data_IF_616106500640
#
_entry.id   IF_616106500640
#
_cell.length_a   1.000
_cell.length_b   1.000
_cell.length_c   1.000
_cell.angle_alpha   90.00
_cell.angle_beta   90.00
_cell.angle_gamma   90.00
#
_symmetry.space_group_name_H-M   'P 1'
#
loop_
_entity.id
_entity.type
_entity.pdbx_description
1 polymer ?
#
# COMPACT_ATOMS: atom_id res chain seq x y z
N UNK A 1 23.43 -43.45 -33.97
CA UNK A 1 21.91 -42.78 -33.78
C UNK A 1 21.86 -41.99 -32.48
N UNK A 2 22.11 -40.94 -31.83
CA UNK A 2 21.58 -40.43 -30.19
C UNK A 2 20.38 -39.61 -30.36
N UNK A 3 18.82 -39.75 -30.34
CA UNK A 3 18.32 -38.73 -30.27
C UNK A 3 18.11 -37.72 -29.08
N UNK A 4 18.44 -36.61 -28.99
CA UNK A 4 18.72 -35.34 -28.13
C UNK A 4 17.41 -35.25 -28.00
N UNK A 5 16.94 -35.33 -26.36
CA UNK A 5 15.81 -34.92 -25.85
C UNK A 5 15.82 -33.71 -25.75
N UNK A 6 15.06 -32.64 -26.37
CA UNK A 6 14.76 -31.34 -26.28
C UNK A 6 13.51 -30.98 -25.01
N UNK A 7 14.18 -30.45 -23.99
CA UNK A 7 13.28 -29.81 -23.17
C UNK A 7 12.77 -28.42 -24.04
N UNK A 8 11.82 -28.21 -23.40
CA UNK A 8 10.84 -27.30 -23.44
C UNK A 8 11.03 -25.70 -22.72
N UNK A 9 11.59 -24.79 -23.33
CA UNK A 9 11.77 -23.43 -22.71
C UNK A 9 10.41 -22.75 -21.70
N UNK A 10 11.15 -22.61 -20.56
CA UNK A 10 10.06 -22.13 -19.51
C UNK A 10 9.39 -20.86 -20.22
N UNK A 11 8.72 -20.62 -20.86
CA UNK A 11 7.88 -18.89 -21.06
C UNK A 11 6.54 -19.33 -20.41
N UNK A 12 6.39 -19.08 -19.22
CA UNK A 12 4.77 -19.23 -18.56
C UNK A 12 4.77 -18.74 -17.12
N UNK A 13 5.66 -17.72 -16.31
CA UNK A 13 5.34 -17.66 -14.89
C UNK A 13 4.90 -16.31 -15.15
N UNK A 14 5.25 -15.36 -16.01
CA UNK A 14 5.10 -13.81 -15.28
C UNK A 14 3.47 -12.93 -15.64
N UNK A 15 2.97 -14.57 -16.38
CA UNK A 15 1.48 -13.95 -16.31
C UNK A 15 0.41 -14.64 -15.46
N UNK A 16 0.60 -15.34 -14.31
CA UNK A 16 -0.24 -16.03 -13.33
C UNK A 16 0.45 -14.76 -11.97
N UNK A 17 0.57 -14.07 -11.32
CA UNK A 17 0.71 -13.49 -10.55
C UNK A 17 -0.36 -11.96 -10.60
N UNK A 18 -0.41 -11.27 -11.71
CA UNK A 18 -1.77 -10.48 -12.22
C UNK A 18 -2.66 -10.85 -12.24
N UNK A 19 -3.10 -12.53 -12.83
CA UNK A 19 -4.23 -13.26 -12.88
C UNK A 19 -4.79 -13.31 -11.28
N UNK A 20 -4.40 -13.27 -10.36
CA UNK A 20 -5.12 -13.53 -8.93
C UNK A 20 -5.65 -11.74 -8.58
N UNK A 21 -5.14 -11.30 -9.06
CA UNK A 21 -5.74 -10.01 -8.51
C UNK A 21 -7.18 -9.51 -9.50
N UNK A 22 -7.37 -10.05 -10.36
CA UNK A 22 -8.32 -9.81 -11.63
C UNK A 22 -9.38 -10.99 -11.27
N UNK A 23 -8.78 -12.16 -11.27
CA UNK A 23 -10.20 -13.24 -11.17
C UNK A 23 -11.00 -13.00 -9.90
N UNK A 24 -10.48 -12.39 -8.60
CA UNK A 24 -11.69 -12.31 -7.61
C UNK A 24 -13.03 -11.18 -7.97
N UNK A 25 -13.38 -11.01 -9.29
CA UNK A 25 -13.91 -9.76 -9.77
C UNK A 25 -15.41 -10.15 -9.45
N UNK A 26 -16.42 -11.05 -9.08
CA UNK A 26 -17.54 -11.50 -8.84
C UNK A 26 -18.10 -11.45 -7.56
N UNK A 27 -17.59 -11.49 -6.22
CA UNK A 27 -18.45 -11.33 -4.93
C UNK A 27 -19.07 -9.54 -4.55
N UNK A 28 -20.06 -9.60 -5.31
CA UNK A 28 -20.41 -7.68 -4.72
C UNK A 28 -20.70 -8.52 -3.63
N UNK A 29 -19.94 -8.10 -2.32
CA UNK A 29 -20.29 -7.77 -1.14
C UNK A 29 -21.08 -6.16 -0.61
N UNK A 30 -22.38 -6.67 -0.26
CA UNK A 30 -22.99 -5.64 -0.13
C UNK A 30 -22.40 -5.37 1.24
N UNK A 31 -22.15 -3.92 1.61
CA UNK A 31 -21.93 -3.64 3.14
C UNK A 31 -23.26 -3.70 3.57
N UNK A 32 -22.82 -4.24 4.63
CA UNK A 32 -23.69 -4.65 5.82
C UNK A 32 -24.80 -3.07 6.19
N UNK A 33 -26.67 -3.65 6.54
CA UNK A 33 -26.90 -2.51 7.24
C UNK A 33 -26.37 -1.76 8.35
N UNK A 34 -26.27 -0.55 8.17
CA UNK A 34 -25.52 -0.06 9.46
C UNK A 34 -24.21 0.33 9.33
N UNK A 35 -23.62 0.21 8.33
CA UNK A 35 -21.99 0.91 8.28
C UNK A 35 -22.06 2.12 7.05
N UNK A 36 -22.50 3.14 6.96
CA UNK A 36 -22.33 4.05 6.25
C UNK A 36 -21.24 4.71 5.17
N UNK A 37 -21.04 4.97 3.84
CA UNK A 37 -19.77 5.25 3.62
C UNK A 37 -19.70 7.29 4.07
N UNK A 38 -18.40 7.83 4.24
CA UNK A 38 -18.35 9.24 4.19
C UNK A 38 -18.52 9.84 3.29
N UNK A 39 -18.18 8.96 2.09
CA UNK A 39 -17.96 9.47 0.73
C UNK A 39 -17.81 8.03 -0.38
N UNK A 40 -18.03 8.89 -1.85
CA UNK A 40 -18.05 8.09 -2.62
C UNK A 40 -16.76 9.12 -3.46
N UNK A 41 -15.70 7.85 -3.74
CA UNK A 41 -14.52 8.71 -4.89
C UNK A 41 -14.80 9.22 -6.22
N UNK A 42 -15.44 8.29 -6.72
CA UNK A 42 -16.27 8.13 -7.99
C UNK A 42 -14.70 7.56 -9.05
N UNK A 43 -13.83 6.94 -8.67
CA UNK A 43 -12.67 6.44 -9.33
C UNK A 43 -12.55 5.24 -10.07
N UNK A 44 -12.37 4.68 -11.25
CA UNK A 44 -12.33 3.05 -11.96
C UNK A 44 -11.89 2.55 -10.99
N UNK A 45 -10.60 2.50 -10.20
CA UNK A 45 -9.78 1.73 -9.82
C UNK A 45 -9.54 2.27 -8.15
N UNK A 46 -8.86 1.74 -7.28
CA UNK A 46 -8.61 1.75 -5.92
C UNK A 46 -6.77 1.43 -6.55
N UNK A 47 -5.89 2.40 -5.52
CA UNK A 47 -4.20 1.90 -5.73
C UNK A 47 -3.88 2.05 -4.18
N UNK A 48 -3.96 3.20 -4.05
CA UNK A 48 -3.00 3.80 -2.60
C UNK A 48 -3.90 5.03 -1.84
N UNK A 49 -3.81 4.81 -0.43
CA UNK A 49 -4.37 5.42 0.74
C UNK A 49 -3.54 5.78 1.75
N UNK A 50 -3.02 6.97 2.02
CA UNK A 50 -2.30 7.67 2.99
C UNK A 50 -2.92 8.45 3.61
N UNK A 51 -2.48 8.96 4.83
CA UNK A 51 -2.31 10.29 5.60
C UNK A 51 -1.10 10.77 5.24
N UNK A 52 -2.02 12.51 5.18
CA UNK A 52 -0.41 13.20 4.68
C UNK A 52 -0.23 14.01 6.23
N UNK A 53 1.03 13.35 6.74
CA UNK A 53 1.58 14.01 7.67
C UNK A 53 1.07 13.81 9.17
N UNK A 54 0.79 14.70 10.12
CA UNK A 54 0.46 15.01 11.19
C UNK A 54 -0.74 14.59 11.76
N UNK A 55 -1.47 15.83 10.61
CA UNK A 55 -2.58 15.63 10.51
C UNK A 55 -3.52 14.68 10.14
N UNK A 56 -4.88 14.57 11.13
CA UNK A 56 -5.55 13.15 10.66
C UNK A 56 -6.56 13.28 9.62
N UNK A 57 -7.23 14.97 9.46
CA UNK A 57 -8.32 15.22 8.77
C UNK A 57 -7.00 14.84 7.36
N UNK A 58 -6.11 15.12 6.93
CA UNK A 58 -5.27 15.26 5.78
C UNK A 58 -5.14 13.84 5.18
N UNK A 59 -5.35 13.11 3.99
CA UNK A 59 -5.70 12.15 3.69
C UNK A 59 -5.59 12.58 2.40
N UNK A 60 -4.57 11.51 1.47
CA UNK A 60 -4.44 11.28 -0.26
C UNK A 60 -4.94 9.61 -0.76
N UNK A 61 -5.54 9.87 -1.05
CA UNK A 61 -6.05 8.63 -2.34
C UNK A 61 -5.61 8.70 -3.91
N UNK A 62 -4.54 7.79 -4.51
CA UNK A 62 -4.21 7.42 -5.63
C UNK A 62 -5.06 6.87 -6.46
N UNK A 63 -4.55 6.81 -7.57
CA UNK A 63 -5.76 6.01 -8.63
C UNK A 63 -5.28 6.00 -10.00
N UNK A 64 -5.14 5.84 -11.35
CA UNK A 64 -5.17 5.64 -12.15
C UNK A 64 -4.93 7.60 -12.90
N UNK A 65 -6.15 7.79 -12.87
CA UNK A 65 -6.10 9.31 -13.03
C UNK A 65 -5.27 10.30 -12.32
N UNK A 66 -4.66 9.47 -11.50
CA UNK A 66 -3.67 11.00 -10.33
C UNK A 66 -4.01 10.91 -8.84
N UNK A 67 -4.18 11.53 -7.92
CA UNK A 67 -4.40 12.02 -6.60
C UNK A 67 -5.40 12.80 -6.26
N UNK A 68 -6.16 12.48 -5.22
CA UNK A 68 -7.52 13.08 -4.84
C UNK A 68 -7.07 13.32 -3.56
N UNK A 69 -7.39 14.64 -2.87
CA UNK A 69 -6.51 15.04 -1.69
C UNK A 69 -7.75 15.09 -1.02
N UNK A 70 -8.13 15.01 0.81
CA UNK A 70 -9.01 15.22 1.49
C UNK A 70 -8.31 15.81 2.84
N UNK A 71 -8.50 17.31 2.89
CA UNK A 71 -8.21 18.40 4.29
C UNK A 71 -9.25 18.34 5.20
N UNK A 72 -10.69 17.21 5.31
CA UNK A 72 -11.51 17.62 6.47
C UNK A 72 -12.44 16.06 6.66
N UNK A 73 -11.65 14.92 6.54
CA UNK A 73 -11.14 13.98 7.25
C UNK A 73 -11.83 12.64 6.16
N UNK A 74 -11.58 12.98 5.07
CA UNK A 74 -12.31 12.05 4.00
C UNK A 74 -13.82 12.54 3.66
N UNK A 75 -14.35 13.75 4.37
CA UNK A 75 -15.86 14.21 3.58
C UNK A 75 -15.94 14.92 2.32
N UNK A 76 -14.60 15.49 2.09
CA UNK A 76 -14.49 16.11 0.20
C UNK A 76 -13.24 15.57 0.25
N UNK A 77 -13.69 15.71 -1.07
CA UNK A 77 -12.14 15.37 -1.65
C UNK A 77 -12.00 15.52 -3.10
N UNK A 78 -10.62 16.34 -3.60
CA UNK A 78 -10.18 17.02 -4.53
C UNK A 78 -9.03 16.99 -5.24
N UNK A 79 -9.22 16.94 -6.97
CA UNK A 79 -8.02 16.59 -7.76
C UNK A 79 -6.80 17.13 -6.92
N UNK A 80 -6.03 16.99 -7.07
CA UNK A 80 -4.18 17.58 -7.00
C UNK A 80 -4.04 17.57 -8.38
N UNK A 81 -2.99 18.90 -9.02
CA UNK A 81 -2.65 18.83 -10.32
C UNK A 81 -1.81 17.96 -10.65
N UNK A 82 -1.94 16.85 -10.64
CA UNK A 82 -1.05 15.36 -11.29
C UNK A 82 -1.79 14.45 -12.22
N UNK A 83 -1.54 13.68 -13.37
CA UNK A 83 -2.04 13.28 -13.58
C UNK A 83 -1.94 11.52 -13.96
N UNK A 84 -0.98 11.60 -12.93
CA UNK A 84 0.10 10.28 -12.52
C UNK A 84 -0.51 9.28 -12.33
N UNK A 85 -0.18 8.00 -12.53
CA UNK A 85 -0.51 6.63 -12.14
C UNK A 85 -0.51 6.35 -10.73
N UNK A 86 -0.81 6.68 -9.89
CA UNK A 86 -0.65 6.36 -8.39
C UNK A 86 -0.70 5.24 -7.56
N UNK A 87 0.36 4.28 -8.19
CA UNK A 87 0.39 2.98 -7.76
C UNK A 87 0.85 2.97 -6.17
N UNK A 88 1.61 4.10 -5.59
CA UNK A 88 1.90 3.76 -4.55
C UNK A 88 2.17 5.66 -4.25
N UNK A 89 1.32 6.14 -3.03
CA UNK A 89 1.69 7.06 -2.28
C UNK A 89 2.78 7.44 -0.75
N UNK A 90 3.99 7.90 -1.10
CA UNK A 90 4.75 8.11 0.12
C UNK A 90 4.61 9.27 0.72
N UNK A 91 3.83 9.71 1.34
CA UNK A 91 3.96 10.94 2.43
C UNK A 91 5.00 11.15 3.65
N UNK A 92 6.20 11.81 3.70
CA UNK A 92 6.51 12.58 5.03
C UNK A 92 6.34 13.87 5.40
N UNK A 93 7.02 13.96 6.36
CA UNK A 93 7.30 15.33 7.05
C UNK A 93 6.95 16.55 6.11
N UNK A 94 6.46 17.84 6.74
CA UNK A 94 6.63 19.02 6.06
C UNK A 94 5.97 19.17 4.61
N UNK A 95 5.02 18.39 4.33
CA UNK A 95 4.30 18.24 2.55
C UNK A 95 5.38 18.06 1.58
N UNK A 96 6.22 16.71 1.43
CA UNK A 96 6.80 16.03 0.87
C UNK A 96 5.54 14.62 0.53
N UNK A 97 5.86 14.69 -0.98
CA UNK A 97 5.04 13.52 -0.95
C UNK A 97 5.51 12.68 -2.16
N UNK A 98 5.96 11.86 -2.47
CA UNK A 98 6.51 10.97 -3.44
C UNK A 98 5.43 9.78 -3.74
N UNK A 99 5.39 10.10 -5.27
CA UNK A 99 4.67 9.20 -6.24
C UNK A 99 5.52 7.93 -6.89
N UNK A 100 5.02 6.73 -7.02
CA UNK A 100 5.33 5.77 -7.66
C UNK A 100 4.27 4.95 -8.53
N UNK A 101 4.73 4.57 -9.49
CA UNK A 101 3.74 3.72 -10.39
C UNK A 101 4.05 3.67 -11.74
N UNK A 102 2.98 3.14 -12.81
CA UNK A 102 3.21 2.96 -14.30
C UNK A 102 3.98 4.30 -14.49
N UNK A 103 4.73 3.89 -15.24
CA UNK A 103 5.81 5.23 -16.08
C UNK A 103 5.97 6.57 -15.06
N UNK A 104 5.88 6.51 -13.90
CA UNK A 104 5.92 7.25 -12.84
C UNK A 104 6.46 7.44 -11.62
N UNK A 105 7.40 7.98 -11.77
CA UNK A 105 7.90 8.75 -10.32
C UNK A 105 8.90 10.12 -9.69
N UNK A 106 7.72 10.74 -9.21
CA UNK A 106 7.90 12.19 -9.17
C UNK A 106 7.59 12.68 -8.02
N UNK A 107 7.96 13.52 -7.39
CA UNK A 107 7.93 14.58 -5.85
C UNK A 107 7.32 15.87 -5.71
N UNK A 108 6.53 15.77 -5.03
CA UNK A 108 6.52 17.17 -4.31
C UNK A 108 6.70 17.45 -3.24
N UNK A 109 7.28 19.39 -2.56
CA UNK A 109 7.66 19.40 -1.60
C UNK A 109 6.76 20.74 -1.20
N UNK A 110 5.56 20.70 -1.56
CA UNK A 110 4.35 22.16 -1.75
C UNK A 110 3.68 21.66 -0.76
N UNK A 111 3.31 20.23 -0.27
CA UNK A 111 1.98 19.54 -0.52
C UNK A 111 0.97 19.21 -1.22
N UNK A 112 2.05 18.63 -2.67
CA UNK A 112 1.24 18.08 -3.79
C UNK A 112 0.65 19.84 -5.19
N UNK A 113 1.24 20.68 -4.58
CA UNK A 113 0.68 22.07 -5.14
C UNK A 113 1.67 21.86 -6.56
N UNK A 114 2.99 21.52 -6.23
CA UNK A 114 3.36 21.13 -7.30
C UNK A 114 4.49 19.98 -7.47
N UNK A 115 4.95 19.36 -8.76
CA UNK A 115 5.56 18.29 -8.86
C UNK A 115 6.51 18.25 -9.94
N UNK A 116 7.83 17.47 -9.63
CA UNK A 116 8.36 17.27 -10.22
C UNK A 116 9.20 16.09 -10.35
N UNK A 117 9.41 15.01 -11.71
CA UNK A 117 10.17 14.12 -11.86
C UNK A 117 11.12 13.49 -11.01
N UNK A 118 11.58 12.74 -10.63
CA UNK A 118 12.57 12.36 -9.46
C UNK A 118 13.62 11.83 -10.90
N UNK A 119 14.96 11.96 -11.44
CA UNK A 119 15.73 11.09 -12.13
C UNK A 119 16.27 9.97 -11.88
N UNK A 120 16.01 9.41 -12.14
CA UNK A 120 16.66 7.76 -11.71
C UNK A 120 17.26 6.58 -12.12
N UNK A 121 17.91 6.19 -12.33
CA UNK A 121 18.62 5.22 -12.55
C UNK A 121 17.90 3.64 -12.79
N UNK A 122 16.72 3.62 -11.99
CA UNK A 122 16.22 2.43 -12.37
C UNK A 122 16.33 1.60 -13.92
N UNK A 123 15.85 0.97 -13.83
CA UNK A 123 15.81 0.14 -15.03
C UNK A 123 14.44 -0.05 -15.92
N UNK A 124 13.50 0.71 -15.13
CA UNK A 124 12.56 0.69 -15.82
C UNK A 124 11.57 1.69 -14.51
N UNK A 125 10.27 2.16 -14.47
CA UNK A 125 10.02 2.85 -14.11
C UNK A 125 8.46 2.43 -13.59
N UNK A 126 7.95 1.04 -14.16
CA UNK A 126 6.97 0.34 -14.11
C UNK A 126 7.38 -0.18 -12.26
N UNK A 127 6.95 0.52 -11.96
CA UNK A 127 6.91 0.59 -10.26
C UNK A 127 5.57 -0.07 -9.28
N UNK A 128 5.67 -1.39 -9.40
CA UNK A 128 4.10 -2.02 -8.71
C UNK A 128 3.95 -1.93 -6.97
N UNK A 129 5.23 -1.79 -6.64
CA UNK A 129 5.29 -1.51 -5.06
C UNK A 129 6.47 -0.55 -4.29
N UNK A 130 6.20 0.38 -3.62
CA UNK A 130 7.20 1.61 -3.13
C UNK A 130 6.83 1.74 -2.06
N UNK A 131 8.05 1.81 -1.07
CA UNK A 131 7.94 2.18 0.55
C UNK A 131 9.35 3.10 0.54
N UNK A 132 8.93 4.31 1.44
CA UNK A 132 10.17 5.28 2.26
C UNK A 132 10.39 5.09 3.45
N UNK A 133 11.27 5.15 4.06
CA UNK A 133 11.81 4.72 5.83
C UNK A 133 11.24 6.32 6.19
N UNK A 134 10.82 5.84 7.40
CA UNK A 134 10.17 7.10 7.91
C UNK A 134 10.58 7.96 8.80
N UNK A 135 12.33 7.11 9.53
CA UNK A 135 13.11 8.04 9.99
C UNK A 135 14.48 8.57 8.85
N UNK A 136 14.33 8.33 7.94
CA UNK A 136 15.27 8.88 6.74
C UNK A 136 14.96 8.97 4.97
N UNK A 137 13.56 9.67 4.96
CA UNK A 137 12.71 10.15 3.66
C UNK A 137 13.76 9.80 2.51
N UNK A 138 15.40 10.02 2.53
CA UNK A 138 15.81 9.60 1.53
C UNK A 138 16.27 8.31 1.24
N UNK A 139 15.41 7.50 2.13
CA UNK A 139 15.77 5.93 1.68
C UNK A 139 14.59 5.17 1.53
N UNK A 140 14.47 4.27 0.39
CA UNK A 140 13.24 4.05 -0.02
C UNK A 140 14.09 2.71 -0.93
N UNK A 141 12.32 1.84 -0.95
CA UNK A 141 12.58 0.54 -1.62
C UNK A 141 11.48 0.70 -2.97
N UNK A 142 11.86 0.01 -3.92
CA UNK A 142 11.01 -0.20 -5.24
C UNK A 142 10.99 -1.51 -5.61
N UNK A 143 9.68 -2.12 -5.58
CA UNK A 143 9.41 -3.40 -6.76
C UNK A 143 9.00 -3.09 -7.91
N UNK A 144 9.23 -3.14 -8.63
CA UNK A 144 9.63 -3.26 -10.02
C UNK A 144 8.60 -4.71 -10.94
N UNK A 145 8.10 -4.02 -11.87
CA UNK A 145 7.34 -4.92 -12.92
C UNK A 145 8.33 -6.43 -13.24
N UNK A 146 9.46 -5.46 -13.72
CA UNK A 146 10.18 -6.70 -14.37
C UNK A 146 10.58 -7.60 -13.27
N UNK A 147 10.46 -7.22 -11.65
CA UNK A 147 11.01 -7.91 -10.85
C UNK A 147 11.91 -7.83 -10.18
N UNK A 148 11.64 -8.22 -8.69
CA UNK A 148 12.97 -7.89 -8.07
C UNK A 148 12.69 -6.46 -7.20
N UNK A 149 13.59 -6.42 -5.92
CA UNK A 149 13.37 -5.39 -4.83
C UNK A 149 14.61 -4.47 -5.16
N UNK A 150 14.14 -3.20 -5.24
CA UNK A 150 15.67 -2.09 -5.56
C UNK A 150 15.56 -1.24 -4.54
N UNK A 151 16.86 -0.88 -3.77
CA UNK A 151 16.74 0.09 -2.88
C UNK A 151 17.51 1.57 -3.45
N UNK A 152 16.90 2.40 -2.74
CA UNK A 152 17.70 3.85 -3.10
C UNK A 152 18.27 4.36 -1.77
N UNK A 153 19.25 5.08 -1.44
CA UNK A 153 19.89 5.78 -0.11
C UNK A 153 19.80 7.53 -0.84
N UNK A 154 20.01 7.92 -1.81
CA UNK A 154 19.85 8.99 -2.09
C UNK A 154 18.67 10.26 -2.62
N UNK A 155 17.26 9.41 -2.30
CA UNK A 155 16.42 10.45 -2.52
C UNK A 155 15.63 9.89 -4.09
N UNK A 156 15.86 8.54 -4.08
CA UNK A 156 15.53 7.99 -5.56
C UNK A 156 16.10 8.14 -6.90
N UNK A 157 17.64 8.60 -6.60
CA UNK A 157 18.37 8.77 -8.13
C UNK A 157 19.20 8.20 -8.15
N UNK A 158 19.93 7.33 -7.50
CA UNK A 158 20.31 6.01 -7.43
C UNK A 158 19.91 4.48 -6.84
N UNK A 159 20.09 3.26 -7.50
CA UNK A 159 19.41 2.16 -7.07
C UNK A 159 20.31 1.36 -7.40
N UNK A 160 19.65 0.39 -5.94
CA UNK A 160 20.81 -1.23 -5.73
C UNK A 160 19.57 -1.99 -6.22
N UNK A 161 19.73 -3.02 -6.98
CA UNK A 161 18.71 -4.00 -6.66
C UNK A 161 19.68 -5.19 -5.67
N UNK A 162 18.27 -5.02 -4.60
CA UNK A 162 18.91 -5.90 -3.24
C UNK A 162 18.42 -7.15 -3.19
N UNK A 163 16.97 -7.75 -3.84
CA UNK A 163 16.46 -9.05 -3.83
C UNK A 163 15.94 -9.75 -5.10
N UNK A 164 15.85 -10.55 -5.54
CA UNK A 164 15.17 -11.21 -6.86
C UNK A 164 13.70 -11.61 -6.47
N UNK A 165 13.55 -11.01 -5.19
CA UNK A 165 12.28 -11.53 -4.69
C UNK A 165 10.95 -10.66 -4.72
N UNK A 166 9.73 -11.35 -5.47
CA UNK A 166 8.59 -10.19 -5.74
C UNK A 166 7.91 -9.90 -4.05
N UNK A 167 8.32 -8.83 -3.69
CA UNK A 167 7.63 -8.59 -2.37
C UNK A 167 6.47 -7.69 -2.73
N UNK A 168 5.58 -7.77 -2.71
CA UNK A 168 3.84 -6.58 -2.81
C UNK A 168 3.83 -6.01 -1.82
N UNK A 169 3.46 -5.09 -2.33
CA UNK A 169 3.12 -3.76 -0.64
C UNK A 169 4.33 -3.65 0.51
N UNK A 170 5.26 -3.19 -0.28
CA UNK A 170 6.39 -3.06 0.69
C UNK A 170 5.79 -2.14 1.47
N UNK A 171 6.62 -2.07 3.15
CA UNK A 171 6.17 -1.18 4.34
C UNK A 171 7.50 -1.28 4.71
N UNK A 172 8.07 0.20 5.22
CA UNK A 172 9.07 0.13 6.18
C UNK A 172 8.50 1.08 7.38
N UNK A 173 9.09 0.78 7.86
CA UNK A 173 9.06 0.87 9.91
C UNK A 173 10.95 1.17 10.27
N UNK A 174 10.20 1.80 11.10
CA UNK A 174 11.61 2.30 11.77
C UNK A 174 11.32 2.07 13.50
N UNK A 175 12.18 1.30 13.84
CA UNK A 175 12.10 1.18 15.64
C UNK A 175 13.35 1.11 16.04
N UNK A 176 13.46 2.37 17.30
CA UNK A 176 14.95 2.24 18.11
C UNK A 176 16.14 2.53 17.07
N UNK A 177 16.01 3.00 15.69
CA UNK A 177 16.93 3.94 14.71
C UNK A 177 17.00 2.44 13.97
N UNK A 178 16.35 1.02 14.16
CA UNK A 178 16.40 -0.33 12.81
C UNK A 178 15.50 -0.04 11.77
N UNK A 179 15.91 -0.02 10.54
CA UNK A 179 14.45 -0.20 9.50
C UNK A 179 14.42 -2.07 9.74
N UNK A 180 13.17 -1.86 9.28
CA UNK A 180 12.48 -3.03 9.14
C UNK A 180 11.39 -2.73 8.17
N UNK A 181 11.62 -4.30 7.11
CA UNK A 181 10.59 -3.96 6.09
C UNK A 181 9.71 -4.66 5.81
N UNK A 182 8.43 -4.96 5.70
CA UNK A 182 7.86 -5.92 5.72
C UNK A 182 6.96 -5.96 4.31
N UNK A 183 6.27 -6.82 4.15
CA UNK A 183 5.34 -7.25 2.60
C UNK A 183 4.81 -8.35 2.14
N UNK A 184 4.73 -8.94 1.06
CA UNK A 184 3.76 -9.53 0.78
C UNK A 184 4.56 -10.72 -0.25
N UNK A 185 5.27 -11.82 -0.24
CA UNK A 185 5.41 -12.99 -1.38
C UNK A 185 4.82 -14.19 -1.93
N UNK A 186 5.10 -14.65 -1.91
CA UNK A 186 4.28 -16.11 -2.72
C UNK A 186 3.67 -16.80 -1.84
N UNK A 187 4.44 -17.07 -0.20
CA UNK A 187 4.20 -17.59 0.35
C UNK A 187 2.97 -16.92 2.04
N UNK A 188 3.23 -15.90 1.74
CA UNK A 188 2.52 -14.75 2.71
C UNK A 188 3.16 -13.60 3.10
N UNK A 189 2.72 -13.72 4.18
CA UNK A 189 3.38 -12.11 4.95
C UNK A 189 5.07 -12.45 4.98
N UNK A 190 5.76 -11.55 5.11
CA UNK A 190 7.10 -11.74 5.26
C UNK A 190 8.02 -10.30 5.78
N UNK A 191 8.90 -10.70 6.24
CA UNK A 191 9.44 -9.69 7.18
C UNK A 191 11.46 -9.53 6.67
N UNK A 192 11.79 -8.32 6.45
CA UNK A 192 13.42 -7.90 6.15
C UNK A 192 13.83 -7.28 7.35
N UNK A 193 15.26 -8.11 7.77
CA UNK A 193 15.52 -6.95 8.68
C UNK A 193 17.28 -6.45 8.36
N UNK A 194 17.24 -6.56 7.11
CA UNK A 194 18.49 -6.50 6.16
C UNK A 194 18.14 -5.66 5.16
N UNK A 195 17.96 -5.05 4.86
CA UNK A 195 17.18 -3.87 4.15
C UNK A 195 16.61 -4.55 2.70
N UNK A 196 15.87 -5.18 2.79
CA UNK A 196 15.07 -6.14 1.76
C UNK A 196 16.30 -7.49 1.13
N UNK A 197 17.61 -7.80 1.68
CA UNK A 197 18.55 -8.44 1.13
C UNK A 197 17.71 -9.91 0.91
N UNK A 198 17.44 -10.32 2.40
CA UNK A 198 17.00 -11.77 2.77
C UNK A 198 15.60 -11.33 3.68
N UNK A 199 14.60 -12.46 3.16
CA UNK A 199 13.44 -12.20 3.89
C UNK A 199 12.61 -13.42 4.32
N UNK A 200 12.24 -13.29 5.53
CA UNK A 200 11.84 -14.80 6.88
C UNK A 200 10.33 -14.47 6.64
N UNK A 201 9.40 -15.34 6.44
CA UNK A 201 8.26 -15.61 6.80
C UNK A 201 7.93 -14.71 8.28
N UNK A 202 6.70 -14.15 8.16
CA UNK A 202 6.07 -13.34 9.45
C UNK A 202 5.03 -14.15 10.38
N UNK A 203 3.85 -14.44 9.59
CA UNK A 203 3.41 -15.58 10.17
C UNK A 203 1.85 -15.92 8.85
N UNK A 204 1.38 -16.76 9.37
CA UNK A 204 0.14 -17.10 8.44
C UNK A 204 -0.58 -16.17 8.00
N UNK A 205 -0.59 -15.37 6.67
CA UNK A 205 -1.98 -14.35 6.89
C UNK A 205 -3.26 -14.90 7.41
N UNK A 206 -4.29 -13.82 7.77
CA UNK A 206 -5.17 -13.90 8.54
C UNK A 206 -6.56 -14.61 7.57
N UNK A 207 -6.04 -13.69 6.10
CA UNK A 207 -6.95 -13.76 4.76
C UNK A 207 -6.16 -13.43 3.60
N UNK A 208 -6.61 -14.52 2.89
CA UNK A 208 -6.62 -14.31 1.27
C UNK A 208 -7.72 -14.29 -0.03
N UNK A 209 -7.38 -13.28 -0.71
CA UNK A 209 -6.09 -12.67 -1.44
C UNK A 209 -5.72 -11.07 -0.10
N UNK A 210 -4.59 -10.73 -0.16
CA UNK A 210 -4.50 -9.48 0.07
C UNK A 210 -4.53 -8.58 -0.68
N UNK A 211 -5.21 -7.14 -0.55
CA UNK A 211 -5.56 -6.51 -1.19
C UNK A 211 -4.62 -4.86 -0.74
N UNK A 212 -4.55 -4.90 0.44
CA UNK A 212 -3.44 -3.80 1.03
C UNK A 212 -2.55 -3.94 2.65
N UNK A 213 -1.84 -3.61 2.39
CA UNK A 213 -0.62 -3.58 3.23
C UNK A 213 0.24 -2.37 4.09
N UNK A 214 -0.01 -2.47 5.33
CA UNK A 214 0.57 -0.97 5.66
C UNK A 214 0.76 -1.09 7.31
N UNK A 215 1.12 0.24 7.80
CA UNK A 215 2.08 0.05 9.12
C UNK A 215 2.15 1.18 9.68
N UNK A 216 2.02 1.56 10.99
CA UNK A 216 2.91 2.69 11.65
C UNK A 216 4.32 2.87 11.77
N UNK A 217 4.66 3.96 11.80
CA UNK A 217 6.19 4.18 11.11
C UNK A 217 7.03 3.35 12.11
N UNK A 218 6.59 3.31 13.46
CA UNK A 218 6.86 2.73 14.34
C UNK A 218 7.18 0.59 14.02
N UNK A 219 5.81 0.69 13.14
CA UNK A 219 6.17 -0.86 12.92
C UNK A 219 5.04 -1.83 14.15
N UNK A 220 4.56 -0.43 15.17
CA UNK A 220 4.29 -0.94 16.43
C UNK A 220 2.38 -1.91 15.87
N UNK A 221 1.68 -0.76 14.97
CA UNK A 221 0.83 -1.55 14.68
C UNK A 221 0.74 -2.07 12.89
N UNK A 222 0.03 -2.76 12.28
CA UNK A 222 0.13 -3.60 10.99
C UNK A 222 -1.45 -3.74 10.89
N UNK A 223 -1.88 -3.04 9.37
CA UNK A 223 -2.97 -3.78 8.96
C UNK A 223 -3.05 -4.58 7.46
N UNK A 224 -3.90 -5.23 7.28
CA UNK A 224 -4.31 -5.75 6.11
C UNK A 224 -5.52 -5.60 5.96
N UNK A 225 -5.46 -5.12 4.23
CA UNK A 225 -6.91 -5.08 3.75
C UNK A 225 -6.94 -6.27 3.08
N UNK A 226 -8.30 -7.20 2.55
CA UNK A 226 -8.72 -8.55 2.28
C UNK A 226 -9.86 -7.92 1.37
N UNK A 227 -10.50 -9.11 0.82
CA UNK A 227 -12.03 -9.85 0.65
C UNK A 227 -12.70 -9.44 1.80
N UNK A 228 -12.00 -10.23 2.73
CA UNK A 228 -13.18 -10.30 3.95
C UNK A 228 -12.99 -9.01 4.80
N UNK A 229 -12.38 -8.20 4.56
CA UNK A 229 -12.43 -6.86 5.48
C UNK A 229 -10.83 -6.55 5.88
N UNK A 230 -10.85 -5.97 6.94
CA UNK A 230 -9.00 -5.64 7.77
C UNK A 230 -9.25 -6.37 8.95
N UNK A 231 -7.65 -6.95 8.81
CA UNK A 231 -7.13 -7.64 10.16
C UNK A 231 -5.93 -6.62 10.87
N UNK A 232 -5.56 -6.29 12.08
CA UNK A 232 -4.92 -5.88 12.79
C UNK A 232 -4.20 -6.42 13.60
N UNK A 233 -3.10 -6.15 13.61
CA UNK A 233 -1.69 -6.55 14.57
C UNK A 233 -1.28 -5.59 15.58
N UNK A 234 -1.49 -5.46 16.88
CA UNK A 234 -0.50 -4.72 17.69
C UNK A 234 0.86 -5.52 18.14
N UNK A 235 1.35 -6.67 17.85
CA UNK A 235 2.71 -7.03 18.58
C UNK A 235 3.04 -7.13 16.58
N UNK A 236 3.81 -6.50 15.92
CA UNK A 236 4.29 -6.79 14.84
C UNK A 236 4.01 -7.88 13.94
N UNK A 237 2.74 -8.36 13.55
CA UNK A 237 2.37 -9.53 13.26
C UNK A 237 2.64 -10.96 13.88
N UNK A 238 2.93 -10.93 14.76
CA UNK A 238 2.72 -11.91 15.82
C UNK A 238 1.52 -12.63 15.84
N UNK A 239 0.40 -11.69 16.39
CA UNK A 239 -0.83 -12.10 15.97
C UNK A 239 -1.86 -11.19 15.22
N UNK A 240 -3.24 -11.77 14.80
CA UNK A 240 -3.86 -10.71 13.99
C UNK A 240 -5.55 -10.84 14.72
N UNK A 241 -5.97 -9.44 14.51
CA UNK A 241 -7.46 -10.05 15.23
C UNK A 241 -8.36 -9.21 13.81
N UNK A 242 -9.36 -9.68 13.60
CA UNK A 242 -10.41 -9.20 12.56
C UNK A 242 -11.15 -8.06 12.83
N UNK A 243 -11.34 -6.92 12.41
CA UNK A 243 -11.96 -5.49 12.67
C UNK A 243 -13.51 -5.72 12.25
N UNK A 244 -14.26 -4.94 12.89
CA UNK A 244 -15.42 -5.05 12.58
C UNK A 244 -15.71 -4.25 11.63
N UNK A 245 -15.18 -4.25 10.63
CA UNK A 245 -15.12 -3.30 9.34
C UNK A 245 -16.05 -4.87 8.41
N UNK A 246 -17.30 -4.11 7.60
CA UNK A 246 -17.53 -5.50 6.79
C UNK A 246 -17.47 -4.82 5.36
N UNK A 247 -16.79 -5.52 4.38
CA UNK A 247 -16.85 -5.13 3.35
C UNK A 247 -15.30 -5.15 3.00
N UNK A 248 -15.03 -5.51 1.52
CA UNK A 248 -14.21 -5.48 1.03
C UNK A 248 -12.79 -3.78 1.19
N UNK A 249 -11.70 -4.54 1.79
CA UNK A 249 -10.94 -3.18 2.18
C UNK A 249 -9.93 -3.13 0.75
N UNK A 250 -9.85 -2.32 0.15
CA UNK A 250 -9.09 -2.10 -1.42
C UNK A 250 -7.59 -1.90 -1.18
N UNK A 251 -7.74 -0.46 -0.04
CA UNK A 251 -6.87 -0.02 0.16
C UNK A 251 -7.19 0.77 1.74
N UNK A 252 -6.28 0.58 2.55
CA UNK A 252 -6.38 0.81 4.11
C UNK A 252 -5.04 2.01 4.58
N UNK A 253 -4.77 2.90 5.28
CA UNK A 253 -4.21 3.85 5.22
C UNK A 253 -4.83 3.45 7.45
N UNK A 254 -3.11 3.76 8.47
CA UNK A 254 -3.36 4.06 9.61
C UNK A 254 -2.60 5.36 9.74
N UNK A 255 -3.04 6.18 10.94
CA UNK A 255 -2.45 7.54 11.47
C UNK A 255 -1.29 7.01 12.70
N UNK A 256 0.20 7.52 12.81
CA UNK A 256 0.82 7.81 13.86
C UNK A 256 0.68 6.77 14.86
N UNK A 257 -0.69 7.70 15.70
CA UNK A 257 -1.01 7.06 16.69
C UNK A 257 -1.74 5.99 16.55
N UNK A 258 -1.74 5.04 15.53
CA UNK A 258 -2.72 4.42 15.35
C UNK A 258 -4.49 4.14 15.96
N UNK A 259 -4.98 5.48 16.07
CA UNK A 259 -6.35 5.50 16.34
C UNK A 259 -6.99 5.61 15.26
N UNK A 260 -6.72 6.47 14.06
CA UNK A 260 -7.26 6.78 12.90
C UNK A 260 -6.87 5.40 12.09
N UNK A 261 -8.15 4.93 11.07
CA UNK A 261 -7.96 3.76 10.33
C UNK A 261 -9.07 4.18 8.82
N UNK A 262 -8.49 4.28 7.67
CA UNK A 262 -8.69 4.87 6.53
C UNK A 262 -9.32 3.78 6.07
N UNK A 263 -10.48 3.70 4.95
CA UNK A 263 -10.69 2.49 3.67
C UNK A 263 -11.17 2.99 2.83
N UNK A 264 -10.84 2.03 1.70
CA UNK A 264 -11.35 2.58 0.37
C UNK A 264 -11.52 1.33 -0.16
N UNK A 265 -12.94 0.72 -0.71
CA UNK A 265 -13.44 -0.18 -0.94
C UNK A 265 -13.56 -0.11 -2.49
N UNK A 266 -13.39 -1.80 -2.62
CA UNK A 266 -14.13 -2.17 -4.45
C UNK A 266 -14.41 -0.70 -5.11
N UNK A 267 -15.76 -0.54 -4.66
CA UNK A 267 -16.75 0.35 -5.19
C UNK A 267 -16.36 1.81 -5.06
N UNK A 268 -15.17 2.49 -4.49
CA UNK A 268 -14.62 3.40 -4.31
C UNK A 268 -15.15 4.39 -2.89
N UNK A 269 -16.02 3.16 -2.37
CA UNK A 269 -16.47 4.02 -0.92
C UNK A 269 -15.95 4.43 0.22
N UNK A 270 -15.40 5.66 0.35
CA UNK A 270 -14.39 5.52 1.71
C UNK A 270 -15.29 5.74 3.33
N UNK A 271 -14.34 5.02 3.93
CA UNK A 271 -14.92 4.88 5.45
C UNK A 271 -13.67 5.25 6.38
N UNK A 272 -14.21 5.66 7.72
CA UNK A 272 -13.32 5.85 8.72
C UNK A 272 -13.30 5.54 10.15
N UNK A 273 -12.29 5.15 10.94
CA UNK A 273 -12.88 4.87 12.24
C UNK A 273 -12.03 6.04 12.91
N UNK A 274 -12.10 6.09 13.90
CA UNK A 274 -11.82 7.14 14.94
C UNK A 274 -10.70 6.84 16.17
N UNK A 275 -11.52 5.19 16.51
CA UNK A 275 -10.97 4.30 17.55
C UNK A 275 -9.98 3.01 17.46
N UNK A 276 -9.30 3.01 16.48
CA UNK A 276 -8.60 1.95 15.98
C UNK A 276 -9.10 0.87 15.47
N UNK A 277 -10.89 1.09 14.91
CA UNK A 277 -10.77 -0.04 13.44
C UNK A 277 -12.29 -0.54 14.89
N UNK A 278 -12.28 -0.13 16.15
CA UNK A 278 -13.33 -0.68 16.97
C UNK A 278 -15.27 -0.59 16.69
N UNK A 279 -15.06 1.09 16.25
CA UNK A 279 -16.61 1.33 15.48
C UNK A 279 -16.16 2.28 14.14
N UNK A 280 -17.08 2.16 13.23
CA UNK A 280 -16.97 2.78 12.24
C UNK A 280 -17.93 3.49 11.78
N UNK A 281 -18.54 4.97 11.92
CA UNK A 281 -19.02 5.63 11.88
C UNK A 281 -20.18 5.44 10.92
N UNK A 282 -21.44 5.95 10.52
CA UNK A 282 -22.27 5.62 9.49
C UNK A 282 -23.17 4.01 10.28
N UNK A 283 -23.10 3.41 10.82
CA UNK A 283 -23.91 2.47 11.26
C UNK A 283 -24.69 3.14 12.49
N UNK A 284 -26.01 3.84 12.03
CA UNK A 284 -26.50 4.09 12.24
C UNK A 284 -27.04 3.17 14.26
N UNK A 285 -26.37 3.43 15.49
CA UNK A 285 -27.44 3.01 16.45
C UNK A 285 -28.71 3.17 16.41
N UNK A 286 -29.14 1.78 15.53
CA UNK A 286 -30.90 1.93 15.61
C UNK A 286 -31.70 2.13 17.04
N UNK A 287 -32.37 3.11 17.82
CA UNK A 287 -32.45 2.92 19.26
C UNK A 287 -32.97 1.79 19.64
#
# INVERSE_FOLDING_TARGET
>A
MSRGLRWPRATGIATAVLGVVLAAAWFVGRAPAGQAALARLGTEDVHALAFAGDDPGHLLFGHHGGILESVDGGRSWQPLPTRADAMAIAPAGYGSIVIAGHEVFTASRDGGATWQDIPADLPSLDIHGFARDPADPGRMWALLATGGLWESRDGGARWERVSADNILFPVATTDDGRTRLYGVDVSGLATSIDDGRTWAPLTTPPAYPITSFTATADGGTLLIGSLEGIFRSDDRGGSWRKLPFTGSAFAVAVSAGAREIAVVTKETQFFRSHDGGETWPGSASVP
#
